data_IF_281015190457
#
_entry.id   IF_281015190457
#
_cell.length_a   1.000
_cell.length_b   1.000
_cell.length_c   1.000
_cell.angle_alpha   90.00
_cell.angle_beta   90.00
_cell.angle_gamma   90.00
#
_symmetry.space_group_name_H-M   'P 1'
#
loop_
_entity.id
_entity.type
_entity.pdbx_description
1 polymer ?
#
# COMPACT_ATOMS: atom_id res chain seq x y z
N UNK A 1 -17.62 5.11 -32.58
CA UNK A 1 -18.27 5.15 -31.35
C UNK A 1 -17.51 5.88 -29.73
N UNK A 2 -17.90 5.76 -28.66
CA UNK A 2 -17.91 6.35 -27.66
C UNK A 2 -16.63 5.21 -27.24
N UNK A 3 -15.72 4.97 -27.39
CA UNK A 3 -14.70 4.23 -26.49
C UNK A 3 -14.40 4.28 -25.04
N UNK A 4 -13.81 3.49 -24.06
CA UNK A 4 -15.02 2.43 -24.11
C UNK A 4 -16.04 2.08 -24.08
N UNK A 5 -17.20 1.21 -24.89
CA UNK A 5 -18.26 0.93 -24.40
C UNK A 5 -18.50 0.09 -23.69
N UNK A 6 -19.82 -0.05 -23.46
CA UNK A 6 -19.73 -0.73 -21.75
C UNK A 6 -19.68 -2.42 -21.81
N UNK A 7 -19.93 -2.74 -22.91
CA UNK A 7 -20.08 -3.94 -23.63
C UNK A 7 -17.99 -4.33 -23.09
N UNK A 8 -17.35 -3.20 -23.60
CA UNK A 8 -16.30 -3.68 -23.56
C UNK A 8 -15.61 -3.76 -22.15
N UNK A 9 -16.08 -2.82 -21.10
CA UNK A 9 -15.81 -2.71 -20.08
C UNK A 9 -16.09 -3.89 -18.94
N UNK A 10 -17.42 -4.13 -19.44
CA UNK A 10 -17.79 -5.44 -18.57
C UNK A 10 -16.76 -6.69 -19.04
N UNK A 11 -16.28 -7.24 -20.45
CA UNK A 11 -15.24 -7.96 -20.84
C UNK A 11 -14.76 -7.52 -19.85
N UNK A 12 -13.41 -6.68 -19.91
CA UNK A 12 -12.23 -6.27 -19.44
C UNK A 12 -12.57 -6.63 -17.89
N UNK A 13 -13.43 -5.60 -17.03
CA UNK A 13 -13.54 -6.43 -15.56
C UNK A 13 -13.57 -7.78 -14.95
N UNK A 14 -13.90 -8.57 -16.11
CA UNK A 14 -14.61 -10.22 -15.80
C UNK A 14 -13.84 -10.58 -16.09
N UNK A 15 -12.65 -10.44 -17.06
CA UNK A 15 -11.27 -11.18 -17.68
C UNK A 15 -10.79 -12.32 -16.46
N UNK A 16 -10.28 -11.49 -15.40
CA UNK A 16 -9.71 -12.89 -14.52
C UNK A 16 -10.36 -13.15 -13.89
N UNK A 17 -11.80 -13.37 -13.56
CA UNK A 17 -12.75 -14.08 -13.05
C UNK A 17 -13.03 -15.35 -14.39
N UNK A 18 -13.65 -15.13 -15.34
CA UNK A 18 -13.55 -15.80 -16.28
C UNK A 18 -12.48 -16.63 -16.90
N UNK A 19 -11.08 -16.42 -16.87
CA UNK A 19 -9.86 -17.28 -16.95
C UNK A 19 -9.92 -18.44 -15.74
N UNK A 20 -10.17 -17.77 -14.54
CA UNK A 20 -10.23 -18.68 -13.32
C UNK A 20 -11.46 -19.77 -13.27
N UNK A 21 -12.19 -19.32 -14.44
CA UNK A 21 -13.48 -20.28 -14.34
C UNK A 21 -14.61 -20.06 -12.75
N UNK A 22 -14.02 -18.47 -12.07
CA UNK A 22 -14.72 -18.27 -11.30
C UNK A 22 -15.95 -17.54 -11.60
N UNK A 23 -17.03 -17.22 -10.68
CA UNK A 23 -18.61 -16.34 -11.16
C UNK A 23 -17.70 -14.82 -11.27
N UNK A 24 -18.25 -14.28 -12.45
CA UNK A 24 -18.18 -13.45 -12.70
C UNK A 24 -18.37 -11.50 -11.98
N UNK A 25 -17.70 -10.88 -11.67
CA UNK A 25 -17.70 -10.24 -10.29
C UNK A 25 -18.59 -9.20 -10.58
N UNK A 26 -19.08 -8.76 -12.21
CA UNK A 26 -20.02 -7.46 -12.64
C UNK A 26 -20.81 -8.57 -13.68
N UNK A 27 -22.61 -8.43 -13.39
CA UNK A 27 -23.61 -8.77 -13.94
C UNK A 27 -24.34 -7.97 -14.45
N UNK A 28 -24.01 -6.80 -13.76
CA UNK A 28 -25.01 -5.50 -14.50
C UNK A 28 -24.29 -4.74 -15.19
N UNK A 29 -25.20 -3.38 -15.57
CA UNK A 29 -24.87 -2.04 -15.95
C UNK A 29 -24.32 -1.08 -14.68
N UNK A 30 -25.32 -0.93 -14.27
CA UNK A 30 -25.34 -0.52 -12.85
C UNK A 30 -23.76 -0.89 -11.73
N UNK A 31 -23.50 -2.02 -11.67
CA UNK A 31 -22.24 -2.13 -10.76
C UNK A 31 -20.99 -1.51 -11.69
N UNK A 32 -20.77 -1.18 -12.99
CA UNK A 32 -19.81 -0.48 -13.47
C UNK A 32 -20.00 0.69 -13.19
N UNK A 33 -20.95 1.15 -13.43
CA UNK A 33 -21.74 3.29 -13.21
C UNK A 33 -21.40 2.96 -11.80
N UNK A 34 -21.94 2.63 -11.11
CA UNK A 34 -21.45 2.99 -9.53
C UNK A 34 -19.85 2.58 -9.14
N UNK A 35 -19.47 1.80 -9.67
CA UNK A 35 -17.67 1.57 -9.39
C UNK A 35 -16.99 3.10 -10.00
N UNK A 36 -17.33 3.19 -10.87
CA UNK A 36 -16.61 4.51 -11.85
C UNK A 36 -17.05 5.53 -11.27
N UNK A 37 -18.03 6.20 -10.60
CA UNK A 37 -18.60 6.86 -9.66
C UNK A 37 -17.88 7.23 -8.00
N UNK A 38 -17.72 6.01 -7.71
CA UNK A 38 -17.26 5.90 -6.23
C UNK A 38 -15.66 6.09 -6.62
N UNK A 39 -14.75 5.43 -7.42
CA UNK A 39 -13.76 5.82 -7.98
C UNK A 39 -13.59 7.65 -8.25
N UNK A 40 -14.28 7.84 -9.06
CA UNK A 40 -14.42 9.33 -9.18
C UNK A 40 -14.59 10.56 -8.22
N UNK A 41 -14.93 9.81 -7.39
CA UNK A 41 -15.12 10.63 -5.70
C UNK A 41 -14.19 10.00 -5.20
N UNK A 42 -13.17 9.18 -5.25
CA UNK A 42 -11.90 9.51 -4.37
C UNK A 42 -10.93 10.28 -5.32
N UNK A 43 -11.10 10.25 -6.48
CA UNK A 43 -10.23 11.36 -7.44
C UNK A 43 -10.37 12.72 -7.28
N UNK A 44 -12.03 12.67 -6.67
CA UNK A 44 -12.42 14.50 -6.51
C UNK A 44 -11.73 14.53 -4.97
N UNK A 45 -11.67 13.94 -4.28
CA UNK A 45 -11.07 13.73 -2.77
C UNK A 45 -9.81 14.18 -2.69
N UNK A 46 -9.01 13.90 -3.37
CA UNK A 46 -7.62 13.84 -3.71
C UNK A 46 -6.62 12.84 -4.21
N UNK A 47 -7.33 11.91 -4.02
CA UNK A 47 -6.86 10.38 -4.51
C UNK A 47 -5.84 10.76 -5.87
N UNK A 48 -4.60 10.39 -5.88
CA UNK A 48 -3.59 10.67 -7.35
C UNK A 48 -4.72 9.17 -8.42
N UNK A 49 -4.98 9.47 -9.67
CA UNK A 49 -5.06 8.61 -10.78
C UNK A 49 -4.19 8.24 -10.64
N UNK A 50 -4.48 6.85 -11.52
CA UNK A 50 -3.39 5.93 -11.73
C UNK A 50 -3.08 5.99 -12.63
N UNK A 51 -3.63 6.16 -13.74
CA UNK A 51 -3.13 7.20 -15.60
C UNK A 51 -2.63 8.36 -15.25
N UNK A 52 -1.09 8.30 -15.83
CA UNK A 52 -0.26 9.11 -16.21
C UNK A 52 -0.74 10.03 -16.78
N UNK A 53 -1.38 9.76 -17.88
CA UNK A 53 -1.59 10.71 -19.02
C UNK A 53 -3.18 10.35 -19.59
N UNK A 54 -4.49 10.84 -18.36
CA UNK A 54 -5.28 10.95 -19.07
C UNK A 54 -6.18 11.54 -20.22
N UNK A 55 -6.73 11.04 -21.23
CA UNK A 55 -7.30 11.37 -22.34
C UNK A 55 -7.95 13.00 -22.05
N UNK A 56 -9.03 12.51 -20.97
CA UNK A 56 -9.52 13.56 -20.45
C UNK A 56 -9.40 14.26 -18.97
N UNK A 57 -9.76 15.40 -18.56
CA UNK A 57 -9.34 15.62 -17.10
C UNK A 57 -10.71 15.56 -16.09
N UNK A 58 -12.18 14.56 -16.87
CA UNK A 58 -13.03 14.72 -16.06
C UNK A 58 -13.24 13.76 -15.19
N UNK A 59 -13.13 13.63 -13.62
CA UNK A 59 -12.88 12.54 -12.72
C UNK A 59 -13.32 11.15 -13.38
N UNK A 60 -14.72 11.19 -13.50
CA UNK A 60 -15.35 10.27 -14.17
C UNK A 60 -14.48 9.74 -15.13
N UNK A 61 -14.39 10.52 -15.96
CA UNK A 61 -13.82 9.69 -17.64
C UNK A 61 -12.23 9.17 -17.06
N UNK A 62 -11.89 9.74 -15.83
CA UNK A 62 -10.57 9.20 -15.69
C UNK A 62 -10.37 7.50 -15.49
N UNK A 63 -11.53 7.76 -14.19
CA UNK A 63 -11.96 6.67 -13.37
C UNK A 63 -12.19 5.39 -14.39
N UNK A 64 -13.28 5.41 -15.64
CA UNK A 64 -13.48 4.63 -16.77
C UNK A 64 -12.50 4.55 -17.27
N UNK A 65 -11.55 5.23 -17.55
CA UNK A 65 -10.42 4.38 -18.60
C UNK A 65 -9.31 3.69 -17.03
N UNK A 66 -9.37 3.67 -16.01
CA UNK A 66 -8.41 3.26 -14.99
C UNK A 66 -9.09 1.81 -14.87
N UNK A 67 -10.75 1.98 -14.72
CA UNK A 67 -11.55 0.25 -15.23
C UNK A 67 -11.00 0.02 -16.44
N UNK A 68 -11.09 0.52 -17.49
CA UNK A 68 -10.76 -0.02 -18.97
C UNK A 68 -9.14 -0.69 -18.96
N UNK A 69 -8.22 -0.34 -17.89
CA UNK A 69 -6.69 -0.59 -18.34
C UNK A 69 -6.68 -1.19 -16.80
N UNK A 70 -7.62 -2.20 -16.35
CA UNK A 70 -7.69 -2.61 -15.12
C UNK A 70 -6.46 -2.36 -13.63
N UNK A 71 -6.34 -0.86 -14.21
CA UNK A 71 -5.68 -0.55 -12.76
C UNK A 71 -6.00 -0.03 -11.65
N UNK A 72 -7.45 -0.28 -12.10
CA UNK A 72 -8.38 -0.10 -10.53
C UNK A 72 -9.26 -1.55 -10.83
N UNK A 73 -9.55 -2.44 -9.59
CA UNK A 73 -10.57 -3.60 -9.46
C UNK A 73 -11.50 -3.44 -8.90
N UNK A 74 -13.17 -3.86 -9.23
CA UNK A 74 -14.01 -3.98 -8.69
C UNK A 74 -13.82 -5.42 -7.46
N UNK A 75 -13.94 -5.05 -6.47
CA UNK A 75 -14.21 -6.18 -5.39
C UNK A 75 -15.91 -6.61 -4.79
N UNK A 76 -15.72 -7.29 -4.54
CA UNK A 76 -16.96 -8.06 -3.93
C UNK A 76 -16.95 -7.35 -2.10
N UNK A 77 -17.59 -6.93 -1.24
CA UNK A 77 -17.75 -6.70 0.10
C UNK A 77 -17.23 -7.52 1.07
N UNK A 78 -17.43 -8.35 0.63
CA UNK A 78 -16.62 -9.66 1.36
C UNK A 78 -15.19 -9.82 1.17
N UNK A 79 -14.77 -9.36 -0.30
CA UNK A 79 -12.70 -9.56 -0.46
C UNK A 79 -12.54 -8.07 0.18
N UNK A 80 -13.19 -7.28 -0.45
CA UNK A 80 -12.75 -6.18 0.34
C UNK A 80 -12.75 -5.91 2.06
N UNK A 81 -13.51 -6.56 2.72
CA UNK A 81 -13.40 -6.82 3.96
C UNK A 81 -11.89 -7.82 4.48
N UNK A 82 -11.67 -8.89 3.52
CA UNK A 82 -10.30 -9.49 3.82
C UNK A 82 -9.15 -8.94 3.79
N UNK A 83 -8.84 -8.21 2.33
CA UNK A 83 -8.22 -7.25 2.57
C UNK A 83 -8.11 -6.39 3.28
N UNK A 84 -8.26 -5.81 3.43
CA UNK A 84 -8.46 -4.66 4.69
C UNK A 84 -7.86 -4.88 5.72
N UNK A 85 -8.48 -6.23 6.64
CA UNK A 85 -8.48 -6.98 7.61
C UNK A 85 -6.86 -7.29 7.35
N UNK A 86 -6.51 -7.60 6.18
CA UNK A 86 -5.16 -8.49 6.16
C UNK A 86 -4.13 -7.41 6.36
N UNK A 87 -4.46 -6.44 5.34
CA UNK A 87 -3.59 -4.91 5.46
C UNK A 87 -3.29 -4.70 6.92
N UNK A 88 -4.83 -4.57 7.36
CA UNK A 88 -4.49 -4.01 8.97
C UNK A 88 -3.35 -4.68 10.10
N UNK A 89 -3.60 -6.08 9.36
CA UNK A 89 -2.82 -7.44 10.61
C UNK A 89 -1.10 -6.86 10.05
N UNK A 90 -0.83 -6.92 8.84
CA UNK A 90 0.11 -6.88 8.18
C UNK A 90 0.95 -5.77 8.95
N UNK A 91 0.29 -4.64 9.24
CA UNK A 91 0.69 -3.13 9.35
C UNK A 91 0.65 -3.23 10.84
N UNK A 92 0.15 -3.58 11.97
CA UNK A 92 0.28 -3.93 12.90
C UNK A 92 1.64 -5.09 13.29
N UNK A 93 1.74 -6.02 12.34
CA UNK A 93 2.78 -6.85 12.54
C UNK A 93 4.40 -6.17 12.01
N UNK A 94 3.83 -4.60 11.31
CA UNK A 94 5.23 -4.27 11.04
C UNK A 94 5.55 -3.45 11.89
N UNK A 95 4.55 -2.74 12.83
CA UNK A 95 4.72 -1.71 13.82
C UNK A 95 5.28 -2.73 15.32
N UNK A 96 5.01 -3.90 15.25
CA UNK A 96 5.69 -4.77 16.41
C UNK A 96 7.13 -4.94 16.11
N UNK A 97 7.52 -5.39 14.85
CA UNK A 97 8.89 -5.53 14.42
C UNK A 97 10.07 -4.18 14.70
N UNK A 98 9.24 -3.25 14.06
CA UNK A 98 9.63 -1.92 13.99
C UNK A 98 10.25 -1.56 15.50
N UNK A 99 9.51 -1.57 16.16
CA UNK A 99 9.21 -1.21 17.73
C UNK A 99 10.64 -2.62 18.76
N UNK A 100 10.62 -3.51 17.92
CA UNK A 100 11.29 -4.60 18.54
C UNK A 100 13.00 -4.06 18.33
N UNK A 101 12.80 -3.85 16.74
CA UNK A 101 14.03 -3.02 16.17
C UNK A 101 14.83 -2.12 16.99
N UNK A 102 13.53 -0.98 17.30
CA UNK A 102 14.61 -0.04 18.24
C UNK A 102 14.61 0.13 19.62
N UNK A 103 14.18 -1.01 20.33
CA UNK A 103 14.79 -1.76 21.86
C UNK A 103 15.51 -2.19 21.40
N UNK A 104 15.83 -3.21 20.79
CA UNK A 104 17.14 -3.74 19.94
C UNK A 104 18.67 -2.79 19.83
N UNK A 105 18.35 -1.45 19.18
CA UNK A 105 18.98 -0.87 19.04
C UNK A 105 19.27 0.11 19.99
N UNK A 106 18.27 0.53 20.77
CA UNK A 106 18.74 1.26 22.31
C UNK A 106 19.84 0.52 23.37
N UNK A 107 19.25 -0.95 23.29
CA UNK A 107 20.27 -1.85 24.38
C UNK A 107 21.26 -1.64 23.52
N UNK A 108 21.68 -1.65 22.76
CA UNK A 108 22.79 -2.23 21.58
C UNK A 108 23.93 -0.39 22.08
N UNK A 109 23.11 0.66 22.06
CA UNK A 109 23.86 1.90 22.09
C UNK A 109 23.96 2.33 23.86
N UNK A 110 23.04 1.78 24.58
CA UNK A 110 23.19 1.62 26.40
C UNK A 110 24.89 0.13 26.33
N UNK A 111 24.65 -0.69 25.44
CA UNK A 111 26.01 -1.82 25.90
C UNK A 111 27.83 -0.33 25.51
N UNK A 112 27.10 0.17 24.21
CA UNK A 112 28.10 0.54 23.07
C UNK A 112 28.87 2.10 24.27
N UNK A 113 27.93 2.47 24.66
CA UNK A 113 28.36 3.58 26.04
C UNK A 113 28.98 3.18 27.00
N UNK A 114 28.87 1.66 27.58
CA UNK A 114 29.20 1.45 28.85
C UNK A 114 30.29 1.00 28.68
N UNK A 115 30.70 0.40 27.26
CA UNK A 115 32.03 0.17 26.70
C UNK A 115 33.10 1.23 26.82
N UNK A 116 32.15 2.05 26.24
CA UNK A 116 33.48 3.58 25.98
C UNK A 116 34.14 3.84 26.73
N UNK A 117 32.96 4.03 28.18
CA UNK A 117 33.11 4.60 29.79
C UNK A 117 34.30 4.03 30.56
N UNK A 118 34.43 2.41 29.78
CA UNK A 118 35.39 1.98 30.49
C UNK A 118 36.60 1.52 29.62
N UNK A 119 36.82 2.06 28.70
CA UNK A 119 37.82 1.98 27.85
C UNK A 119 38.77 3.48 28.11
N UNK A 120 37.86 4.37 28.42
CA UNK A 120 37.85 6.02 28.94
C UNK A 120 38.76 5.88 30.25
N UNK A 121 38.40 4.78 31.05
CA UNK A 121 38.78 4.24 32.53
C UNK A 121 40.62 3.62 32.52
N UNK A 122 40.37 2.34 31.42
CA UNK A 122 42.14 1.95 31.48
C UNK A 122 42.71 3.00 30.74
N UNK A 123 42.53 4.05 29.92
CA UNK A 123 43.46 4.81 29.13
C UNK A 123 43.95 5.74 30.04
N UNK A 124 43.33 6.01 30.98
CA UNK A 124 43.31 7.47 32.07
C UNK A 124 44.02 6.34 32.96
N UNK A 125 44.45 5.24 33.51
CA UNK A 125 45.32 4.65 34.59
C UNK A 125 46.68 4.36 33.80
N UNK A 126 46.58 4.05 32.39
CA UNK A 126 47.70 3.79 31.48
C UNK A 126 48.65 5.06 31.40
N UNK A 127 47.96 6.16 31.30
CA UNK A 127 48.94 7.43 30.97
C UNK A 127 49.31 8.06 32.69
N UNK A 128 48.37 7.25 33.71
CA UNK A 128 49.54 7.67 34.98
C UNK A 128 50.37 6.67 35.33
N UNK A 129 50.67 5.27 35.14
CA UNK A 129 51.46 4.36 35.77
C UNK A 129 52.81 4.88 34.72
N UNK A 130 52.59 5.53 33.65
CA UNK A 130 53.78 5.66 32.13
C UNK A 130 55.01 7.19 33.26
N UNK A 131 54.61 7.69 33.82
CA UNK A 131 55.24 8.99 34.65
C UNK A 131 56.28 8.82 35.99
N UNK A 132 56.15 7.85 36.47
CA UNK A 132 57.25 7.38 37.34
C UNK A 132 58.50 6.99 36.94
#
# INVERSE_FOLDING_TARGET
>A
MIHPSYVELMKVVNSDATEVGEEPVVNSRYSIVLAAAKRARQIIGGDDPFVAKPKCNKPLSIAVEELYNQDVKILSEEEAAKLIAEEEAREAQRAKEREEQLREYARKQAEAALQAENTTEVEAEEEATTEE
#
